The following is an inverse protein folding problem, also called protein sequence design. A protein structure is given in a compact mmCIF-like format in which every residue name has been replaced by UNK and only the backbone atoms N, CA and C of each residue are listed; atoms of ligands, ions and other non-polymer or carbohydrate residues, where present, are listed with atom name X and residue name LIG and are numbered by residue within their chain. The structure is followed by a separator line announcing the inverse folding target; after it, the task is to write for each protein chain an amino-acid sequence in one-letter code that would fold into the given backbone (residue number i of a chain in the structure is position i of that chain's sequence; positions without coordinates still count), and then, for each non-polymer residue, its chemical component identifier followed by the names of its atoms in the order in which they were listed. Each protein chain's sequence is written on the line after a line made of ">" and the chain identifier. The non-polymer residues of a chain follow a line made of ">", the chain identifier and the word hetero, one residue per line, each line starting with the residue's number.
data_IF_444724642671
#
_entry.id   IF_444724642671
#
_cell.length_a   1.000
_cell.length_b   1.000
_cell.length_c   1.000
_cell.angle_alpha   90.00
_cell.angle_beta   90.00
_cell.angle_gamma   90.00
#
_symmetry.space_group_name_H-M   'P 1'
#
loop_
_entity.id
_entity.type
_entity.pdbx_description
1 polymer ?
#
# COMPACT_ATOMS: atom_id res chain seq x y z
N UNK A 1 7.10 -23.49 -0.07
CA UNK A 1 7.78 -23.63 -1.56
C UNK A 1 8.16 -22.10 -1.47
N UNK A 2 10.00 -21.65 -1.35
CA UNK A 2 10.10 -20.59 -1.79
C UNK A 2 9.96 -20.58 -2.99
N UNK A 3 9.26 -19.35 -3.70
CA UNK A 3 8.91 -18.74 -4.90
C UNK A 3 9.96 -17.77 -5.79
N UNK A 4 11.08 -18.56 -6.25
CA UNK A 4 12.18 -17.94 -6.71
C UNK A 4 12.57 -17.51 -7.76
N UNK A 5 10.99 -16.90 -8.19
CA UNK A 5 11.01 -16.25 -9.39
C UNK A 5 10.12 -15.32 -10.02
N UNK A 6 10.02 -13.86 -9.21
CA UNK A 6 8.40 -13.07 -9.54
C UNK A 6 8.43 -12.90 -10.58
N UNK A 7 9.30 -12.91 -11.98
CA UNK A 7 9.08 -12.34 -13.13
C UNK A 7 8.27 -13.81 -13.80
N UNK A 8 8.43 -15.15 -13.26
CA UNK A 8 7.06 -16.14 -13.41
C UNK A 8 5.39 -15.48 -13.56
N UNK A 9 5.69 -14.76 -12.32
CA UNK A 9 4.18 -14.63 -11.68
C UNK A 9 3.83 -13.52 -12.57
N UNK A 10 4.67 -12.23 -13.13
CA UNK A 10 4.56 -11.14 -13.81
C UNK A 10 3.77 -11.17 -15.53
N UNK A 11 4.48 -12.70 -15.94
CA UNK A 11 4.88 -12.96 -16.76
C UNK A 11 3.53 -13.56 -17.53
N UNK A 12 2.11 -13.97 -17.08
CA UNK A 12 1.33 -14.38 -17.21
C UNK A 12 0.44 -13.21 -17.52
N UNK A 13 0.42 -12.25 -16.52
CA UNK A 13 -0.51 -11.16 -17.31
C UNK A 13 0.87 -9.59 -17.48
N UNK A 14 1.34 -9.90 -18.50
CA UNK A 14 1.97 -8.39 -18.71
C UNK A 14 1.79 -7.07 -19.09
N UNK A 15 0.33 -6.81 -18.74
CA UNK A 15 -0.65 -5.65 -19.08
C UNK A 15 -1.31 -4.93 -17.81
N UNK A 16 -1.77 -6.35 -17.14
CA UNK A 16 -2.87 -6.44 -16.25
C UNK A 16 -2.23 -5.14 -14.83
N UNK A 17 -2.51 -4.14 -15.17
CA UNK A 17 -2.77 -2.78 -14.03
C UNK A 17 -4.17 -3.52 -13.34
N UNK A 18 -3.63 -3.42 -12.28
CA UNK A 18 -4.70 -4.07 -11.44
C UNK A 18 -6.22 -4.10 -11.72
N UNK A 19 -7.19 -5.40 -11.85
CA UNK A 19 -8.49 -5.42 -12.69
C UNK A 19 -9.53 -4.87 -11.89
N UNK A 20 -9.21 -4.55 -10.69
CA UNK A 20 -9.93 -3.23 -10.18
C UNK A 20 -9.95 -2.09 -10.32
N UNK A 21 -8.75 -1.40 -11.48
CA UNK A 21 -8.90 -0.08 -11.74
C UNK A 21 -8.85 -0.33 -13.79
N UNK A 22 -10.10 -0.70 -13.95
CA UNK A 22 -10.76 -0.91 -15.43
C UNK A 22 -10.46 0.33 -15.86
N UNK A 23 -10.08 1.67 -15.86
CA UNK A 23 -9.90 2.88 -16.27
C UNK A 23 -8.99 3.04 -16.45
N UNK A 24 -8.49 4.78 -16.77
CA UNK A 24 -7.69 6.00 -16.36
C UNK A 24 -7.46 6.55 -15.07
N UNK A 25 -8.39 5.79 -14.46
CA UNK A 25 -8.61 6.37 -12.70
C UNK A 25 -7.22 6.03 -12.29
N UNK A 26 -5.98 7.19 -12.10
CA UNK A 26 -4.93 6.96 -11.25
C UNK A 26 -4.80 7.00 -10.07
N UNK A 27 -5.62 8.47 -9.69
CA UNK A 27 -5.72 8.68 -8.36
C UNK A 27 -6.21 7.55 -7.18
N UNK A 28 -6.91 6.21 -7.91
CA UNK A 28 -7.75 5.47 -6.98
C UNK A 28 -6.87 4.12 -7.07
N UNK A 29 -5.36 3.93 -7.96
CA UNK A 29 -4.65 3.02 -7.98
C UNK A 29 -3.78 3.50 -6.99
N UNK A 30 -3.15 4.98 -6.93
CA UNK A 30 -2.39 5.60 -6.26
C UNK A 30 -2.44 5.41 -4.80
N UNK A 31 -3.69 5.64 -4.40
CA UNK A 31 -4.58 5.69 -2.82
C UNK A 31 -4.81 3.86 -2.47
N UNK A 32 -5.13 3.25 -3.08
CA UNK A 32 -4.85 1.85 -2.93
C UNK A 32 -3.87 1.61 -2.86
N UNK A 33 -2.51 1.63 -3.76
CA UNK A 33 -1.40 0.93 -2.95
C UNK A 33 -0.31 1.40 -2.13
N UNK A 34 -0.67 2.76 -1.61
CA UNK A 34 -0.63 3.42 -0.50
C UNK A 34 -0.77 2.99 1.07
N UNK A 35 -2.08 2.86 0.89
CA UNK A 35 -2.95 2.00 2.00
C UNK A 35 -2.78 0.99 2.25
N UNK A 36 -2.07 0.18 0.95
CA UNK A 36 -2.02 -1.68 0.77
C UNK A 36 -0.30 -1.40 1.65
N UNK A 37 0.38 -0.42 1.21
CA UNK A 37 1.97 -0.35 1.90
C UNK A 37 1.87 -0.10 3.16
N UNK A 38 1.13 1.29 3.36
CA UNK A 38 0.83 1.13 5.13
C UNK A 38 0.39 0.22 6.26
N UNK A 39 -0.50 -0.82 5.39
CA UNK A 39 -0.96 -1.78 6.24
C UNK A 39 -0.05 -3.11 6.42
N UNK A 40 0.67 -3.12 5.16
CA UNK A 40 1.98 -4.59 5.23
C UNK A 40 2.57 -3.89 6.68
N UNK A 41 3.63 -2.87 6.16
CA UNK A 41 4.48 -2.22 7.01
C UNK A 41 4.24 -2.20 8.82
N UNK A 42 2.69 -1.99 9.24
CA UNK A 42 2.29 -2.01 10.65
C UNK A 42 2.09 -3.35 11.12
N UNK A 43 1.42 -4.30 10.12
CA UNK A 43 1.34 -5.94 10.32
C UNK A 43 2.81 -6.64 10.59
N UNK A 44 3.80 -6.60 9.56
CA UNK A 44 4.76 -7.01 9.50
C UNK A 44 6.15 -6.50 9.76
N UNK A 45 5.85 -5.04 9.81
CA UNK A 45 6.80 -4.38 9.47
C UNK A 45 7.91 -4.22 8.50
N UNK A 46 8.29 -2.87 8.34
CA UNK A 46 8.84 -2.11 7.09
C UNK A 46 9.74 -3.35 6.41
N UNK A 47 10.69 -3.47 7.12
CA UNK A 47 11.73 -4.27 6.09
C UNK A 47 11.61 -5.72 5.68
N UNK A 48 10.28 -6.41 6.10
CA UNK A 48 9.58 -7.22 5.54
C UNK A 48 9.60 -7.22 4.21
N UNK A 49 10.15 -8.32 3.50
CA UNK A 49 10.38 -8.43 2.08
C UNK A 49 9.16 -7.90 0.62
N UNK A 50 7.89 -8.56 1.79
CA UNK A 50 6.29 -8.15 1.01
C UNK A 50 6.03 -6.53 1.10
N UNK A 51 6.45 -6.22 2.46
CA UNK A 51 6.07 -4.38 2.18
C UNK A 51 7.08 -4.00 1.23
N UNK A 52 8.26 -3.90 1.30
CA UNK A 52 9.45 -3.40 0.25
C UNK A 52 8.82 -3.69 -1.04
N UNK A 53 8.15 -5.05 -1.55
CA UNK A 53 7.39 -5.03 -2.98
C UNK A 53 6.10 -4.13 -2.82
N UNK A 54 5.71 -4.27 -1.45
CA UNK A 54 4.18 -3.27 -2.00
C UNK A 54 4.44 -1.76 -1.97
N UNK A 55 5.62 -1.41 -1.48
CA UNK A 55 6.24 0.13 -1.41
C UNK A 55 6.62 0.14 -2.89
N UNK A 56 7.41 -0.80 -3.46
CA UNK A 56 7.63 -0.44 -5.09
C UNK A 56 6.52 -0.85 -6.04
N UNK A 57 5.17 -1.51 -5.97
CA UNK A 57 3.93 -1.06 -6.44
C UNK A 57 3.25 0.36 -6.28
N UNK A 58 3.84 0.57 -4.89
CA UNK A 58 3.01 2.20 -4.95
C UNK A 58 4.03 3.38 -5.55
N UNK A 59 5.51 2.78 -5.34
CA UNK A 59 6.06 3.98 -6.38
C UNK A 59 5.89 4.05 -8.06
N UNK A 60 5.61 2.79 -8.24
CA UNK A 60 4.84 2.59 -9.85
C UNK A 60 3.06 2.91 -9.76
N UNK A 61 2.51 3.33 -8.98
CA UNK A 61 1.45 3.54 -9.27
C UNK A 61 1.42 5.38 -8.90
N UNK A 62 2.60 5.91 -8.11
CA UNK A 62 1.87 7.36 -7.73
C UNK A 62 3.45 8.02 -8.08
N UNK A 63 2.88 9.29 -8.23
CA UNK A 63 3.65 10.20 -8.34
C UNK A 63 4.67 10.49 -6.96
N UNK A 64 6.08 10.81 -6.67
CA UNK A 64 7.28 10.56 -5.72
C UNK A 64 6.26 11.86 -5.23
N UNK A 65 6.13 12.99 -5.36
CA UNK A 65 5.77 13.95 -4.77
C UNK A 65 4.00 13.50 -3.80
N UNK A 66 3.43 13.04 -4.68
CA UNK A 66 2.18 12.56 -3.60
C UNK A 66 2.69 11.89 -2.75
N UNK A 67 3.65 10.84 -2.68
CA UNK A 67 4.05 10.20 -1.96
C UNK A 67 4.55 10.78 -0.10
N UNK A 68 5.71 11.45 -0.99
CA UNK A 68 6.09 12.20 0.18
C UNK A 68 4.75 13.38 0.47
N UNK A 69 3.93 13.95 0.42
CA UNK A 69 2.78 14.64 0.50
C UNK A 69 2.32 13.92 1.98
N UNK A 70 1.86 12.60 1.29
CA UNK A 70 1.25 11.87 2.53
C UNK A 70 1.95 10.88 3.22
N UNK A 71 3.11 10.85 3.21
CA UNK A 71 4.30 10.59 4.34
C UNK A 71 4.58 11.87 5.37
N UNK A 72 4.52 12.62 5.02
CA UNK A 72 4.13 14.28 5.53
C UNK A 72 2.95 14.51 6.56
N UNK A 73 1.97 14.14 6.00
CA UNK A 73 0.54 14.19 6.88
C UNK A 73 0.92 12.70 7.63
N UNK A 74 1.30 11.75 7.39
CA UNK A 74 1.65 10.21 8.40
C UNK A 74 2.49 11.03 9.59
N UNK A 75 3.49 11.55 9.38
CA UNK A 75 4.53 12.04 10.45
C UNK A 75 3.51 12.99 11.44
N UNK A 76 2.77 13.46 11.10
CA UNK A 76 2.13 14.47 11.79
C UNK A 76 0.71 13.92 12.15
N UNK A 77 0.33 12.67 12.05
CA UNK A 77 -0.38 11.95 12.57
C UNK A 77 -1.97 12.10 11.83
N UNK A 78 -1.99 12.78 10.79
CA UNK A 78 -3.01 13.73 9.83
C UNK A 78 -3.51 12.85 8.49
N UNK A 79 -2.64 11.77 8.36
CA UNK A 79 -2.73 10.95 7.28
C UNK A 79 -4.40 9.53 7.64
N UNK A 80 -5.21 9.89 6.82
CA UNK A 80 -6.74 9.23 6.75
C UNK A 80 -6.55 7.91 7.19
N UNK A 81 -5.46 8.00 5.73
CA UNK A 81 -5.13 6.15 5.08
C UNK A 81 -4.49 4.95 6.11
N UNK A 82 -3.51 6.35 7.49
CA UNK A 82 -3.43 4.88 8.04
C UNK A 82 -4.09 5.35 9.69
N UNK A 83 -5.08 5.57 9.64
CA UNK A 83 -6.23 5.54 10.61
C UNK A 83 -7.27 3.90 10.93
N UNK A 84 -6.23 3.52 11.43
CA UNK A 84 -6.42 1.54 11.38
C UNK A 84 -7.80 1.58 12.11
N UNK A 85 -8.44 0.35 12.00
CA UNK A 85 -9.89 -0.08 12.70
C UNK A 85 -9.53 -0.44 14.29
N UNK A 86 -8.24 -0.48 14.81
CA UNK A 86 -8.22 -0.46 16.55
C UNK A 86 -7.78 1.07 16.65
N UNK A 87 -7.87 2.37 15.93
CA UNK A 87 -8.55 3.30 16.39
C UNK A 87 -9.75 3.73 16.89
N UNK A 88 -10.54 2.90 15.57
CA UNK A 88 -12.01 3.26 15.53
C UNK A 88 -12.47 2.37 16.68
N UNK A 89 -11.84 1.06 17.03
CA UNK A 89 -12.70 0.27 18.42
C UNK A 89 -11.54 0.35 19.06
N UNK A 90 -11.06 1.61 19.90
CA UNK A 90 -10.08 1.26 20.92
C UNK A 90 -10.85 1.99 21.94
N UNK A 91 -11.97 2.87 22.00
CA UNK A 91 -12.77 2.88 23.13
C UNK A 91 -14.10 1.46 23.28
N UNK A 92 -13.98 0.12 22.32
CA UNK A 92 -14.41 -0.66 22.24
C UNK A 92 -13.91 -1.93 23.27
N UNK A 93 -12.35 -1.66 22.97
CA UNK A 93 -11.28 -2.45 23.85
C UNK A 93 -10.78 -2.10 25.48
N UNK A 94 -11.89 -1.24 25.86
CA UNK A 94 -12.30 -0.75 27.46
C UNK A 94 -12.92 -1.07 28.58
N UNK A 95 -13.94 -2.40 27.99
CA UNK A 95 -15.04 -3.00 28.93
C UNK A 95 -14.29 -4.28 29.40
#
# INVERSE_FOLDING_TARGET
>A
MPVMNMDAVDSENPHCDDPRFLQSQQLGRCLLRYTVWLRCRHELGEEHTRCKYQFFRCQAACAAETIEFWDDLRSQGKCWMDQWPAHYTRHMRLG
#
